data_IF_691952213909
#
_entry.id   IF_691952213909
#
_cell.length_a   1.000
_cell.length_b   1.000
_cell.length_c   1.000
_cell.angle_alpha   90.00
_cell.angle_beta   90.00
_cell.angle_gamma   90.00
#
_symmetry.space_group_name_H-M   'P 1'
#
loop_
_entity.id
_entity.type
_entity.pdbx_description
1 polymer ?
#
# COMPACT_ATOMS: atom_id res chain seq x y z
N UNK A 1 25.99 26.66 -31.30
CA UNK A 1 26.19 25.13 -30.71
C UNK A 1 25.57 25.69 -28.87
N UNK A 2 24.47 24.77 -28.75
CA UNK A 2 23.86 25.33 -27.54
C UNK A 2 24.31 24.35 -26.35
N UNK A 3 24.94 25.37 -25.41
CA UNK A 3 26.05 24.46 -24.13
C UNK A 3 25.10 23.10 -24.14
N UNK A 4 26.47 22.07 -23.51
CA UNK A 4 26.06 20.68 -23.32
C UNK A 4 25.81 20.97 -21.92
N UNK A 5 24.67 19.97 -21.41
CA UNK A 5 23.75 19.44 -20.19
C UNK A 5 24.50 18.73 -19.42
N UNK A 6 25.58 18.52 -19.31
CA UNK A 6 26.64 17.54 -19.03
C UNK A 6 26.55 17.66 -17.41
N UNK A 7 25.96 18.50 -16.71
CA UNK A 7 26.30 18.17 -14.68
C UNK A 7 25.24 19.54 -14.36
N UNK A 8 23.99 18.31 -14.48
CA UNK A 8 22.66 18.38 -13.46
C UNK A 8 23.00 17.33 -12.62
N UNK A 9 23.79 17.44 -11.27
CA UNK A 9 23.65 15.99 -10.54
C UNK A 9 22.91 16.22 -9.80
N UNK A 10 21.18 15.76 -10.35
CA UNK A 10 20.36 15.64 -9.64
C UNK A 10 20.05 14.99 -8.64
N UNK A 11 20.78 15.05 -7.48
CA UNK A 11 20.62 14.07 -6.12
C UNK A 11 19.22 14.25 -5.95
N UNK A 12 18.76 13.06 -6.26
CA UNK A 12 17.30 12.42 -5.86
C UNK A 12 17.30 12.48 -4.29
N UNK A 13 16.86 12.76 -3.53
CA UNK A 13 16.54 12.96 -2.33
C UNK A 13 16.55 11.35 -1.94
N UNK A 14 17.44 10.53 -1.86
CA UNK A 14 17.49 9.24 -1.75
C UNK A 14 16.83 8.42 0.06
N UNK A 15 15.49 8.54 -0.11
CA UNK A 15 14.49 7.97 0.57
C UNK A 15 15.28 6.52 0.89
N UNK A 16 16.19 5.73 0.26
CA UNK A 16 16.79 4.35 1.06
C UNK A 16 17.92 5.05 1.94
N UNK A 17 18.71 6.09 1.98
CA UNK A 17 19.25 6.38 3.27
C UNK A 17 18.78 6.66 4.05
N UNK A 18 17.36 7.49 4.33
CA UNK A 18 16.95 7.87 5.17
C UNK A 18 16.33 6.47 5.97
N UNK A 19 15.86 5.42 5.34
CA UNK A 19 15.01 4.73 5.54
C UNK A 19 16.04 3.43 6.17
N UNK A 20 17.52 3.49 5.36
CA UNK A 20 17.94 2.10 5.97
C UNK A 20 18.66 2.25 7.13
N UNK A 21 18.95 3.34 7.67
CA UNK A 21 19.30 3.74 8.80
C UNK A 21 18.26 2.94 10.12
N UNK A 22 17.35 2.87 9.64
CA UNK A 22 16.22 1.94 10.76
C UNK A 22 15.96 0.56 11.39
N UNK A 23 17.04 -0.09 10.49
CA UNK A 23 16.78 -1.81 9.93
C UNK A 23 17.60 -1.90 11.18
N UNK A 24 17.25 -2.96 12.10
CA UNK A 24 17.63 -3.76 13.05
C UNK A 24 17.44 -5.18 12.42
N UNK A 25 17.96 -6.50 13.43
CA UNK A 25 18.30 -7.51 12.79
C UNK A 25 16.55 -8.41 13.21
N UNK A 26 16.20 -7.70 14.17
CA UNK A 26 14.79 -7.88 14.73
C UNK A 26 13.92 -7.45 13.50
N UNK A 27 13.95 -6.34 12.59
CA UNK A 27 12.91 -5.96 11.85
C UNK A 27 12.87 -6.84 10.34
N UNK A 28 14.28 -7.43 10.29
CA UNK A 28 14.12 -8.40 8.93
C UNK A 28 13.26 -9.60 9.91
N UNK A 29 13.21 -10.28 10.81
CA UNK A 29 12.16 -11.20 10.93
C UNK A 29 10.54 -10.86 10.92
N UNK A 30 10.26 -10.03 12.10
CA UNK A 30 9.10 -9.62 12.18
C UNK A 30 8.72 -9.55 10.36
N UNK A 31 9.48 -9.02 9.40
CA UNK A 31 8.84 -8.67 8.14
C UNK A 31 8.86 -9.87 7.54
N UNK A 32 9.86 -11.09 7.45
CA UNK A 32 9.61 -12.08 7.25
C UNK A 32 8.13 -12.61 7.93
N UNK A 33 8.06 -12.66 9.23
CA UNK A 33 6.81 -13.38 9.52
C UNK A 33 5.40 -12.80 8.71
N UNK A 34 5.66 -11.55 8.98
CA UNK A 34 4.00 -10.46 8.07
C UNK A 34 3.92 -11.24 6.54
N UNK A 35 5.23 -11.09 5.81
CA UNK A 35 5.42 -11.07 4.69
C UNK A 35 4.79 -12.60 4.26
N UNK A 36 4.97 -13.46 5.43
CA UNK A 36 4.30 -15.05 5.51
C UNK A 36 3.11 -15.09 5.75
N UNK A 37 2.99 -14.58 6.73
CA UNK A 37 1.28 -14.63 7.22
C UNK A 37 0.02 -13.74 6.22
N UNK A 38 0.77 -13.18 5.38
CA UNK A 38 -0.06 -12.24 4.59
C UNK A 38 -0.25 -12.95 3.14
N UNK A 39 0.32 -14.58 3.20
CA UNK A 39 0.45 -14.94 2.20
C UNK A 39 -1.43 -16.27 2.17
N UNK A 40 -1.73 -16.09 0.67
CA UNK A 40 -2.45 -17.24 1.09
C UNK A 40 -2.30 -18.72 1.12
N UNK A 41 -1.32 -18.89 0.83
CA UNK A 41 -0.57 -20.28 1.32
C UNK A 41 -0.64 -20.17 2.55
N UNK A 42 -0.73 -19.72 3.87
CA UNK A 42 -0.73 -19.41 4.91
C UNK A 42 -1.57 -19.74 5.50
N UNK A 43 -2.76 -19.66 4.57
CA UNK A 43 -4.42 -19.61 5.06
C UNK A 43 -4.34 -21.38 4.79
N UNK A 44 -4.11 -21.77 3.95
CA UNK A 44 -4.04 -23.11 3.12
C UNK A 44 -3.33 -24.12 4.37
N UNK A 45 -2.21 -23.89 4.68
CA UNK A 45 -1.08 -24.29 5.50
C UNK A 45 -2.48 -24.39 6.79
N UNK A 46 -2.89 -23.62 7.82
CA UNK A 46 -3.31 -23.47 9.08
C UNK A 46 -4.72 -24.57 8.64
N UNK A 47 -5.79 -24.28 7.70
CA UNK A 47 -7.06 -25.00 7.16
C UNK A 47 -6.42 -26.62 6.60
N UNK A 48 -5.41 -26.90 6.44
CA UNK A 48 -4.90 -28.67 6.60
C UNK A 48 -4.26 -28.80 8.06
N UNK A 49 -3.48 -28.02 8.82
CA UNK A 49 -3.40 -28.06 10.09
C UNK A 49 -4.66 -28.75 10.73
N UNK A 50 -5.71 -27.36 11.02
CA UNK A 50 -6.97 -27.85 12.17
C UNK A 50 -7.57 -29.33 11.32
N UNK A 51 -7.86 -29.33 10.13
CA UNK A 51 -8.43 -30.54 9.04
C UNK A 51 -7.94 -31.85 10.09
N UNK A 52 -6.76 -32.05 9.85
CA UNK A 52 -5.43 -33.01 10.72
C UNK A 52 -5.72 -33.31 12.23
N UNK A 53 -5.96 -32.53 12.56
CA UNK A 53 -5.72 -32.15 14.10
C UNK A 53 -7.10 -32.62 14.69
N UNK A 54 -8.21 -32.02 14.14
CA UNK A 54 -9.73 -32.83 14.31
C UNK A 54 -9.39 -33.96 14.01
N UNK A 55 -9.06 -34.45 12.75
CA UNK A 55 -9.30 -36.03 12.37
C UNK A 55 -8.52 -36.76 12.88
N UNK A 56 -7.25 -36.41 14.13
CA UNK A 56 -6.50 -37.30 15.03
C UNK A 56 -7.80 -37.45 16.05
N UNK A 57 -8.14 -36.08 16.46
CA UNK A 57 -8.34 -36.30 18.40
C UNK A 57 -10.31 -36.80 17.95
N UNK A 58 -10.80 -36.89 16.80
CA UNK A 58 -12.19 -37.58 17.00
C UNK A 58 -11.40 -38.89 16.59
N UNK A 59 -11.05 -39.72 17.15
CA UNK A 59 -10.66 -41.24 16.91
C UNK A 59 -10.52 -41.66 15.85
N UNK A 60 -9.88 -41.27 15.07
CA UNK A 60 -9.59 -41.89 13.52
C UNK A 60 -8.59 -42.96 13.50
N UNK A 61 -7.57 -42.74 14.83
CA UNK A 61 -6.85 -43.68 15.10
C UNK A 61 -6.64 -43.91 16.73
N UNK A 62 -8.01 -44.54 16.91
CA UNK A 62 -8.56 -45.44 18.35
C UNK A 62 -8.49 -44.35 19.43
N UNK A 63 -10.00 -44.68 20.19
CA UNK A 63 -10.71 -44.11 21.43
C UNK A 63 -9.16 -43.71 22.09
N UNK A 64 -8.39 -44.42 22.74
CA UNK A 64 -7.49 -44.43 23.48
C UNK A 64 -6.47 -42.88 23.43
N UNK A 65 -6.36 -42.58 22.01
CA UNK A 65 -5.49 -41.27 22.19
C UNK A 65 -6.53 -40.10 22.20
N UNK A 66 -7.25 -40.02 22.76
CA UNK A 66 -7.98 -38.72 22.83
C UNK A 66 -7.23 -37.43 23.57
N UNK A 67 -6.64 -36.32 23.51
CA UNK A 67 -5.94 -35.51 23.76
C UNK A 67 -6.87 -34.50 23.94
N UNK A 68 -7.26 -33.88 22.53
CA UNK A 68 -8.41 -32.69 23.09
C UNK A 68 -9.81 -33.18 22.38
N UNK A 69 -10.76 -33.64 23.57
CA UNK A 69 -11.92 -33.44 23.28
C UNK A 69 -12.52 -31.97 22.66
N UNK A 70 -13.67 -32.43 21.40
CA UNK A 70 -14.82 -31.34 21.10
C UNK A 70 -14.70 -30.81 22.86
N UNK A 71 -14.66 -29.73 23.37
CA UNK A 71 -14.90 -28.62 22.17
C UNK A 71 -13.59 -28.02 21.75
N UNK A 72 -12.47 -28.85 21.34
CA UNK A 72 -11.03 -28.46 21.47
C UNK A 72 -10.35 -27.39 21.69
N UNK A 73 -10.08 -27.26 23.69
CA UNK A 73 -9.73 -26.42 24.54
C UNK A 73 -8.48 -25.92 23.61
N UNK A 74 -7.59 -27.06 23.79
CA UNK A 74 -6.05 -26.84 23.32
C UNK A 74 -5.85 -25.84 22.19
N UNK A 75 -6.74 -26.62 21.31
CA UNK A 75 -6.64 -26.10 19.57
C UNK A 75 -6.73 -24.62 19.81
N UNK A 76 -7.59 -24.11 20.49
CA UNK A 76 -8.38 -22.72 20.58
C UNK A 76 -7.56 -22.22 21.57
N UNK A 77 -6.92 -22.35 22.48
CA UNK A 77 -5.71 -21.86 23.61
C UNK A 77 -4.20 -21.26 22.46
N UNK A 78 -3.88 -22.12 21.72
CA UNK A 78 -2.85 -22.35 20.83
C UNK A 78 -3.04 -21.35 19.49
N UNK A 79 -4.11 -20.95 19.04
CA UNK A 79 -4.66 -20.18 18.25
C UNK A 79 -4.49 -19.12 18.43
N UNK A 80 -5.37 -19.06 19.73
CA UNK A 80 -5.69 -17.62 20.02
C UNK A 80 -4.61 -16.57 20.42
N UNK A 81 -3.20 -17.15 21.23
CA UNK A 81 -2.00 -17.22 21.20
C UNK A 81 -1.43 -16.57 20.08
N UNK A 82 -1.17 -17.89 19.19
CA UNK A 82 -0.92 -16.97 17.46
C UNK A 82 -1.70 -16.02 17.30
N UNK A 83 -2.62 -16.07 16.91
CA UNK A 83 -2.78 -14.69 16.73
C UNK A 83 -2.56 -13.26 17.42
N UNK A 84 -2.59 -13.60 18.59
CA UNK A 84 -2.23 -12.45 19.30
C UNK A 84 -0.41 -12.06 19.04
N UNK A 85 0.43 -13.17 18.48
CA UNK A 85 1.40 -12.45 17.73
C UNK A 85 1.61 -11.87 16.58
N UNK A 86 0.71 -12.81 15.68
CA UNK A 86 0.38 -12.29 14.43
C UNK A 86 0.24 -10.93 13.95
N UNK A 87 -1.07 -10.35 15.15
CA UNK A 87 -1.42 -9.47 15.19
C UNK A 87 -0.49 -8.05 15.95
N UNK A 88 0.19 -8.43 16.21
CA UNK A 88 1.34 -7.34 16.94
C UNK A 88 2.34 -7.54 15.78
N UNK A 89 2.78 -8.40 15.30
CA UNK A 89 3.78 -8.27 14.22
C UNK A 89 3.27 -7.70 12.99
N UNK A 90 1.98 -7.73 12.44
CA UNK A 90 1.49 -7.24 11.40
C UNK A 90 1.40 -5.33 12.10
N UNK A 91 1.14 -5.20 13.06
CA UNK A 91 1.11 -3.31 13.76
C UNK A 91 2.24 -3.01 13.58
N UNK A 92 3.24 -3.98 13.99
CA UNK A 92 5.13 -3.48 13.98
C UNK A 92 5.17 -3.27 12.18
N UNK A 93 4.69 -3.91 11.63
CA UNK A 93 4.92 -4.02 10.17
C UNK A 93 4.32 -2.58 9.62
N UNK A 94 3.01 -2.23 10.10
CA UNK A 94 2.00 -1.24 9.90
C UNK A 94 2.64 0.08 10.16
N UNK A 95 2.75 -0.03 11.45
CA UNK A 95 4.10 1.30 11.90
C UNK A 95 5.05 1.17 11.56
N UNK A 96 5.73 0.51 10.52
CA UNK A 96 6.88 0.81 9.69
C UNK A 96 6.45 1.61 8.53
N UNK A 97 5.53 0.56 7.87
CA UNK A 97 5.34 1.02 6.35
C UNK A 97 4.45 2.56 6.69
N UNK A 98 3.96 2.79 7.79
CA UNK A 98 3.10 4.16 7.77
C UNK A 98 4.12 5.15 8.35
N UNK A 99 5.77 5.12 8.73
CA UNK A 99 7.04 5.92 9.04
C UNK A 99 7.27 6.08 7.62
N UNK A 100 7.59 4.85 6.70
CA UNK A 100 8.20 5.03 5.32
C UNK A 100 7.04 5.82 4.27
N UNK A 101 5.80 5.98 4.42
CA UNK A 101 4.70 6.67 3.98
C UNK A 101 4.59 8.67 3.89
N UNK A 102 5.38 8.35 5.10
CA UNK A 102 5.06 9.49 5.74
C UNK A 102 6.48 10.02 5.39
N UNK A 103 7.69 9.90 5.31
CA UNK A 103 9.55 10.28 4.71
C UNK A 103 8.90 10.51 3.59
N UNK A 104 8.20 9.53 2.65
CA UNK A 104 8.29 9.91 0.94
C UNK A 104 7.01 10.98 0.97
N UNK A 105 6.20 11.56 1.30
CA UNK A 105 5.12 12.23 1.67
C UNK A 105 5.84 13.77 1.37
N UNK A 106 6.51 13.65 2.62
CA UNK A 106 7.59 14.62 3.20
C UNK A 106 8.54 14.95 1.80
N UNK A 107 9.51 14.31 1.01
CA UNK A 107 10.02 14.03 0.14
C UNK A 107 9.19 14.73 -1.58
N UNK A 108 8.24 14.07 -1.70
CA UNK A 108 7.20 14.50 -2.61
C UNK A 108 7.20 15.66 -2.66
N UNK A 109 6.61 16.19 -1.16
CA UNK A 109 6.43 17.70 -1.17
C UNK A 109 7.27 18.58 -1.20
N UNK A 110 8.41 18.49 -0.51
CA UNK A 110 9.93 19.22 -1.05
C UNK A 110 10.28 19.48 -2.56
N UNK A 111 10.26 17.90 -3.14
CA UNK A 111 10.11 18.22 -4.39
C UNK A 111 9.54 18.65 -5.64
N UNK A 112 8.04 18.51 -5.02
CA UNK A 112 7.13 19.59 -5.69
C UNK A 112 7.13 20.84 -5.51
N UNK A 113 7.30 21.65 -4.15
CA UNK A 113 7.78 22.88 -3.99
C UNK A 113 9.35 23.17 -4.96
N UNK A 114 9.84 22.27 -5.04
CA UNK A 114 10.82 22.79 -5.88
C UNK A 114 10.55 22.98 -7.30
N UNK A 115 9.85 22.05 -7.93
CA UNK A 115 9.53 21.90 -9.27
C UNK A 115 8.46 23.31 -9.50
N UNK A 116 7.73 23.59 -9.17
CA UNK A 116 6.86 24.95 -8.64
C UNK A 116 7.51 25.93 -8.53
N UNK A 117 8.45 26.43 -7.71
CA UNK A 117 9.69 27.42 -7.91
C UNK A 117 10.71 27.74 -8.86
N UNK A 118 10.86 26.41 -9.71
CA UNK A 118 12.02 26.37 -10.98
C UNK A 118 10.68 26.85 -12.03
N UNK A 119 9.76 26.58 -11.78
CA UNK A 119 8.63 26.58 -13.39
C UNK A 119 8.18 28.03 -12.94
N UNK A 120 8.15 28.70 -11.81
CA UNK A 120 7.79 29.91 -11.81
C UNK A 120 8.89 31.08 -12.29
N UNK A 121 10.02 30.45 -11.96
CA UNK A 121 11.34 31.40 -12.33
C UNK A 121 11.69 31.59 -14.06
N UNK A 122 11.10 30.03 -14.40
CA UNK A 122 11.51 29.82 -16.41
C UNK A 122 9.99 30.44 -16.90
N UNK A 123 9.00 30.54 -16.57
CA UNK A 123 7.59 31.56 -16.19
C UNK A 123 7.93 33.14 -16.61
N UNK A 124 8.13 33.30 -15.38
CA UNK A 124 9.45 35.02 -15.24
C UNK A 124 10.31 34.83 -16.18
N UNK A 125 11.51 34.49 -16.76
CA UNK A 125 12.40 34.94 -17.57
C UNK A 125 11.94 34.86 -18.80
N UNK A 126 10.85 33.66 -19.61
CA UNK A 126 10.22 33.83 -20.46
C UNK A 126 9.35 34.90 -20.77
N UNK A 127 9.09 35.78 -20.07
CA UNK A 127 7.69 36.74 -19.96
C UNK A 127 6.37 35.79 -19.90
N UNK A 128 6.05 34.59 -19.69
CA UNK A 128 5.11 34.06 -19.42
C UNK A 128 4.07 34.76 -18.03
N UNK A 129 3.15 34.88 -17.89
CA UNK A 129 2.56 34.99 -16.75
C UNK A 129 1.86 33.95 -15.92
N UNK A 130 2.22 33.58 -14.59
CA UNK A 130 1.35 33.02 -14.13
C UNK A 130 -0.21 32.75 -14.54
N UNK A 131 -0.44 34.16 -13.88
CA UNK A 131 -2.20 33.67 -14.17
C UNK A 131 -2.95 33.90 -15.52
N UNK A 132 -2.09 33.54 -17.09
CA UNK A 132 -2.78 33.59 -18.19
C UNK A 132 -2.81 31.82 -18.25
N UNK A 133 -1.61 31.27 -17.71
CA UNK A 133 -1.13 29.50 -17.55
C UNK A 133 -2.74 29.06 -16.82
N UNK A 134 -2.81 29.64 -15.41
CA UNK A 134 -3.76 29.19 -14.34
C UNK A 134 -5.00 29.47 -14.94
N UNK A 135 -5.24 30.26 -15.69
CA UNK A 135 -6.79 30.36 -16.13
C UNK A 135 -7.18 29.67 -17.54
N UNK A 136 -5.74 29.67 -18.95
CA UNK A 136 -5.58 28.37 -19.22
C UNK A 136 -6.62 27.09 -19.07
N UNK A 137 -5.51 26.43 -17.62
CA UNK A 137 -5.81 25.04 -17.30
C UNK A 137 -7.25 25.16 -16.57
N UNK A 138 -7.56 26.05 -15.74
CA UNK A 138 -9.35 26.40 -15.26
C UNK A 138 -10.17 26.39 -16.30
N UNK A 139 -10.01 26.49 -17.50
CA UNK A 139 -10.78 26.69 -19.33
C UNK A 139 -11.26 25.48 -19.38
N UNK A 140 -9.56 24.45 -19.47
CA UNK A 140 -9.22 23.30 -19.96
C UNK A 140 -10.22 22.44 -19.40
N UNK A 141 -10.32 22.87 -17.90
CA UNK A 141 -10.43 21.52 -16.69
C UNK A 141 -12.68 21.95 -16.76
N UNK A 142 -13.03 22.70 -16.76
CA UNK A 142 -14.37 23.18 -16.99
C UNK A 142 -14.58 22.41 -18.47
N UNK A 143 -13.72 23.15 -19.55
CA UNK A 143 -14.36 21.79 -20.69
C UNK A 143 -14.18 20.57 -20.99
N UNK A 144 -13.13 20.23 -19.90
CA UNK A 144 -13.62 18.67 -19.88
C UNK A 144 -14.60 17.93 -18.75
N UNK A 145 -15.01 18.89 -17.91
CA UNK A 145 -15.84 18.13 -16.85
C UNK A 145 -17.24 18.53 -17.36
N UNK A 146 -17.52 19.24 -18.48
CA UNK A 146 -18.74 19.62 -19.51
C UNK A 146 -19.20 18.44 -20.18
N UNK A 147 -17.47 18.38 -20.99
CA UNK A 147 -17.40 17.11 -21.93
C UNK A 147 -18.06 15.52 -21.40
N UNK A 148 -17.48 15.47 -20.42
CA UNK A 148 -17.72 13.96 -19.40
C UNK A 148 -18.93 13.94 -18.41
N UNK A 149 -19.79 15.58 -18.14
CA UNK A 149 -21.13 15.34 -17.92
C UNK A 149 -22.18 15.51 -19.29
N UNK A 150 -22.11 15.79 -20.11
CA UNK A 150 -22.37 16.02 -21.43
C UNK A 150 -22.71 14.24 -21.74
N UNK A 151 -21.56 13.35 -21.92
CA UNK A 151 -21.28 11.94 -22.17
C UNK A 151 -22.19 10.73 -21.52
N UNK A 152 -22.46 11.16 -20.32
CA UNK A 152 -22.71 10.97 -18.59
C UNK A 152 -25.24 10.85 -19.42
N UNK A 153 -24.99 12.04 -19.54
CA UNK A 153 -26.23 12.77 -20.42
C UNK A 153 -26.98 11.95 -21.80
N UNK A 154 -26.25 11.07 -22.74
CA UNK A 154 -26.74 10.32 -23.27
C UNK A 154 -27.92 9.62 -22.63
N UNK A 155 -29.03 9.42 -23.21
CA UNK A 155 -30.10 9.04 -22.45
C UNK A 155 -30.14 7.51 -22.91
N UNK A 156 -30.09 6.14 -22.11
CA UNK A 156 -30.60 5.26 -22.73
C UNK A 156 -31.40 5.31 -23.03
N UNK A 157 -32.30 5.55 -24.15
CA UNK A 157 -33.32 5.48 -25.36
C UNK A 157 -33.28 4.37 -24.70
N UNK A 158 -34.33 3.87 -23.87
CA UNK A 158 -35.28 2.72 -23.19
C UNK A 158 -36.09 2.59 -24.53
N UNK A 159 -35.40 1.35 -25.39
CA UNK A 159 -36.38 0.62 -26.53
C UNK A 159 -37.48 0.05 -25.82
N UNK A 160 -38.67 0.58 -26.42
CA UNK A 160 -40.20 0.18 -25.53
C UNK A 160 -39.80 -1.40 -26.25
N UNK A 161 -39.43 -2.18 -25.23
CA UNK A 161 -40.23 -3.59 -25.68
C UNK A 161 -41.61 -3.96 -26.33
N UNK A 162 -41.64 -3.51 -27.22
CA UNK A 162 -42.85 -4.35 -27.89
C UNK A 162 -43.10 -5.80 -27.94
#
# INVERSE_FOLDING_TARGET
MPPGINGLDIRLPNERTVLARMRGTQDRIADAITTFAGTMLFVYLHAAWFTVWIAFNEGLFGYSAVWDPYPFGLLTMIVSLEAIFLSTFVMVSQNRQAIREKVRADLDFETNIRSEVWSAHIGHALGVDPQQVEQAVQTLLAQNQAKLNGVEQTPSAREPID
#
